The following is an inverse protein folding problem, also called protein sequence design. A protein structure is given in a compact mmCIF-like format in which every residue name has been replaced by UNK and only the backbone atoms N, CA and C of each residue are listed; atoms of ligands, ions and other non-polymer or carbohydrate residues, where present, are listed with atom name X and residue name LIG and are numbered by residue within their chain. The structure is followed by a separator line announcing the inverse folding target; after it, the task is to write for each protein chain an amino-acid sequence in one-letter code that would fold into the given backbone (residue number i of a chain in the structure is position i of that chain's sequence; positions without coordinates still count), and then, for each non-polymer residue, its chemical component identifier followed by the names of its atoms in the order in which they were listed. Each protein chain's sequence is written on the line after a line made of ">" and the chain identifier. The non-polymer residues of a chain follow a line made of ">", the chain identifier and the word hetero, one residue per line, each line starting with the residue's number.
data_IF_599242714549
#
_entry.id   IF_599242714549
#
_cell.length_a   1.000
_cell.length_b   1.000
_cell.length_c   1.000
_cell.angle_alpha   90.00
_cell.angle_beta   90.00
_cell.angle_gamma   90.00
#
_symmetry.space_group_name_H-M   'P 1'
#
loop_
_entity.id
_entity.type
_entity.pdbx_description
1 polymer ?
#
# COMPACT_ATOMS: atom_id res chain seq x y z
N UNK A 1 20.21 16.18 18.17
CA UNK A 1 18.73 16.28 18.45
C UNK A 1 18.38 15.64 19.00
N UNK A 2 16.99 15.39 19.57
CA UNK A 2 16.35 14.25 20.13
C UNK A 2 14.95 14.16 18.87
N UNK A 3 14.44 12.75 18.67
CA UNK A 3 13.53 12.83 17.41
C UNK A 3 12.81 11.50 18.08
N UNK A 4 11.56 12.16 18.18
CA UNK A 4 10.20 10.45 18.56
C UNK A 4 9.80 9.96 17.06
N UNK A 5 9.53 8.44 16.67
CA UNK A 5 9.14 7.94 15.83
C UNK A 5 9.31 6.35 15.34
N UNK A 6 9.48 6.25 14.41
CA UNK A 6 9.51 4.62 13.93
C UNK A 6 10.66 4.49 13.07
N UNK A 7 11.18 3.12 12.78
CA UNK A 7 11.80 2.30 12.08
C UNK A 7 11.10 2.02 10.90
N UNK A 8 11.22 2.23 9.80
CA UNK A 8 10.38 2.07 8.75
C UNK A 8 11.08 0.68 7.95
N UNK A 9 12.52 0.81 7.65
CA UNK A 9 13.69 0.15 6.94
C UNK A 9 14.76 -0.02 8.23
N UNK A 10 15.58 -1.17 7.27
CA UNK A 10 16.67 -1.39 8.34
C UNK A 10 17.61 -2.78 7.35
N UNK A 11 18.94 -1.95 7.04
CA UNK A 11 19.67 -3.10 6.49
C UNK A 11 21.20 -2.54 6.86
N UNK A 12 21.97 -3.49 6.73
CA UNK A 12 23.48 -4.41 7.33
C UNK A 12 24.04 -3.21 6.54
N UNK A 13 25.20 -2.25 7.17
CA UNK A 13 25.65 -1.78 6.37
C UNK A 13 27.70 -1.50 6.63
N UNK A 14 28.38 -2.45 6.00
CA UNK A 14 29.58 -2.70 6.29
C UNK A 14 29.45 -3.73 7.40
N UNK A 15 30.82 -3.35 8.52
CA UNK A 15 31.03 -4.88 9.17
C UNK A 15 29.93 -4.65 10.65
N UNK A 16 29.80 -3.15 10.93
CA UNK A 16 28.93 -3.02 12.44
C UNK A 16 28.02 -1.99 12.39
N UNK A 17 28.15 -1.34 11.19
CA UNK A 17 26.83 -0.32 10.85
C UNK A 17 26.00 -0.39 10.47
N UNK A 18 24.35 0.10 11.10
CA UNK A 18 23.25 -0.42 10.16
C UNK A 18 22.76 1.33 9.74
N UNK A 19 22.00 0.86 8.61
CA UNK A 19 21.67 1.89 7.49
C UNK A 19 20.50 1.70 7.91
N UNK A 20 19.11 2.93 8.65
CA UNK A 20 18.12 2.83 8.68
C UNK A 20 17.25 3.87 8.16
N UNK A 21 16.13 3.91 7.50
CA UNK A 21 15.21 4.73 7.54
C UNK A 21 14.21 5.00 8.62
N UNK A 22 14.16 6.24 9.12
CA UNK A 22 13.21 6.79 10.03
C UNK A 22 12.56 7.79 10.60
N UNK A 23 11.52 7.22 10.56
CA UNK A 23 10.17 8.33 10.14
C UNK A 23 9.65 8.73 11.78
N UNK A 24 10.25 10.34 11.86
CA UNK A 24 10.16 11.01 13.03
C UNK A 24 9.16 11.90 12.65
N UNK A 25 8.56 12.45 14.05
CA UNK A 25 7.21 13.22 14.55
C UNK A 25 7.58 14.57 14.04
N UNK A 26 9.06 14.99 14.18
CA UNK A 26 9.26 16.42 13.74
C UNK A 26 10.17 16.57 12.57
N UNK A 27 10.55 15.80 11.59
CA UNK A 27 11.40 16.12 10.54
C UNK A 27 11.10 15.00 9.74
N UNK A 28 9.40 13.89 9.47
CA UNK A 28 9.21 13.51 8.39
C UNK A 28 10.76 12.07 8.52
N UNK A 29 10.97 11.89 7.22
CA UNK A 29 11.57 10.77 6.66
C UNK A 29 13.24 11.18 7.43
N UNK A 30 14.02 10.36 7.81
CA UNK A 30 15.37 10.76 8.52
C UNK A 30 15.99 9.55 7.63
N UNK A 31 17.30 9.56 7.32
CA UNK A 31 18.03 8.96 7.05
C UNK A 31 19.64 8.65 7.94
N UNK A 32 19.76 7.11 8.47
CA UNK A 32 20.13 7.73 9.94
C UNK A 32 21.09 6.41 9.76
N UNK A 33 22.41 6.21 10.56
CA UNK A 33 23.32 5.21 10.45
C UNK A 33 23.76 5.02 12.05
N UNK A 34 23.48 3.52 12.54
CA UNK A 34 23.56 3.20 13.84
C UNK A 34 25.00 3.01 14.13
N UNK A 35 26.36 3.21 14.43
CA UNK A 35 27.18 2.31 14.55
C UNK A 35 26.98 1.50 15.60
N UNK A 36 28.13 0.13 15.77
CA UNK A 36 28.03 -1.09 16.45
C UNK A 36 26.36 -1.71 16.96
N UNK A 37 25.56 -1.28 16.08
CA UNK A 37 24.51 -2.07 16.16
C UNK A 37 24.21 -3.86 15.88
N UNK A 38 25.50 -4.28 15.21
CA UNK A 38 25.42 -5.82 15.03
C UNK A 38 26.96 -6.76 15.82
N UNK A 39 26.80 -5.35 16.73
CA UNK A 39 27.60 -5.94 18.14
C UNK A 39 27.35 -6.92 18.93
N UNK A 40 27.56 -8.39 19.16
CA UNK A 40 26.58 -8.92 20.16
C UNK A 40 26.35 -8.30 21.53
N UNK A 41 27.46 -7.51 21.83
CA UNK A 41 27.52 -6.19 22.66
C UNK A 41 26.62 -5.45 23.16
N UNK A 42 25.98 -5.10 21.49
CA UNK A 42 25.25 -3.98 21.48
C UNK A 42 23.67 -3.22 21.90
N UNK A 43 24.01 -2.64 22.47
CA UNK A 43 22.37 -2.16 23.66
C UNK A 43 21.54 -1.40 22.70
N UNK A 44 22.25 -0.47 21.49
CA UNK A 44 21.06 -0.37 20.64
C UNK A 44 20.54 -0.93 19.36
N UNK A 45 21.28 -2.61 18.92
CA UNK A 45 20.94 -2.99 18.22
C UNK A 45 19.48 -3.65 18.13
N UNK A 46 19.23 -4.14 19.12
CA UNK A 46 17.64 -4.94 19.74
C UNK A 46 17.02 -3.45 20.30
N UNK A 47 17.45 -1.87 20.36
CA UNK A 47 16.40 -1.05 20.60
C UNK A 47 15.29 -0.65 19.19
N UNK A 48 16.27 -0.88 17.93
CA UNK A 48 15.68 -0.30 16.88
C UNK A 48 14.91 -0.91 16.24
N UNK A 49 14.13 -1.71 17.27
CA UNK A 49 12.92 -2.86 16.28
C UNK A 49 12.36 -1.82 15.49
N UNK A 50 11.62 -2.79 14.67
CA UNK A 50 10.11 -2.17 13.65
C UNK A 50 9.09 -2.31 14.88
N UNK A 51 7.97 -1.13 14.35
CA UNK A 51 6.49 -0.81 14.53
C UNK A 51 6.73 -0.68 16.68
N UNK A 52 7.68 -0.31 17.13
CA UNK A 52 8.24 0.32 18.13
C UNK A 52 7.78 1.48 18.27
N UNK A 53 7.61 2.36 18.96
CA UNK A 53 7.93 4.05 19.30
C UNK A 53 9.06 4.30 19.58
N UNK A 54 10.07 5.21 19.53
CA UNK A 54 11.78 5.47 19.94
C UNK A 54 11.61 6.56 19.61
N UNK A 55 12.61 6.68 20.95
CA UNK A 55 13.08 8.29 21.05
C UNK A 55 14.52 8.18 20.83
N UNK A 56 15.28 8.87 19.81
CA UNK A 56 16.58 8.61 19.20
C UNK A 56 17.62 9.69 19.53
N UNK A 57 18.61 10.15 19.88
CA UNK A 57 19.70 10.63 20.03
C UNK A 57 20.24 10.84 18.31
N UNK A 58 19.97 11.48 17.93
CA UNK A 58 21.00 11.69 16.36
C UNK A 58 21.86 13.01 16.66
N UNK A 59 23.13 12.51 15.85
CA UNK A 59 24.54 13.69 16.03
C UNK A 59 25.16 13.30 14.87
N UNK A 60 25.83 14.74 13.95
CA UNK A 60 26.09 14.59 12.69
C UNK A 60 26.24 15.74 11.79
N UNK A 61 27.19 15.83 11.07
CA UNK A 61 27.15 17.16 10.54
C UNK A 61 26.94 17.04 8.77
N UNK A 62 27.54 15.85 8.34
CA UNK A 62 27.16 15.21 6.87
C UNK A 62 26.65 13.76 6.84
N UNK A 63 26.56 12.98 7.94
CA UNK A 63 25.66 11.92 8.07
C UNK A 63 25.21 12.02 9.78
N UNK A 64 24.10 11.67 9.81
CA UNK A 64 23.19 11.60 11.03
C UNK A 64 23.76 10.10 11.50
N UNK A 65 24.13 9.70 12.47
CA UNK A 65 24.32 8.59 13.40
C UNK A 65 23.60 8.89 14.67
N UNK A 66 23.17 7.59 15.11
CA UNK A 66 21.87 7.08 16.22
C UNK A 66 23.38 7.24 17.57
N UNK A 67 23.54 7.75 18.45
CA UNK A 67 24.20 7.90 19.49
C UNK A 67 23.71 6.92 20.68
N UNK A 68 22.23 7.61 21.08
CA UNK A 68 21.18 6.97 21.92
C UNK A 68 19.82 6.20 21.65
N UNK A 69 19.55 5.56 21.80
CA UNK A 69 18.25 4.83 22.10
C UNK A 69 17.00 5.08 23.26
N UNK A 70 15.99 5.27 23.25
CA UNK A 70 15.19 5.08 23.90
C UNK A 70 13.80 5.10 23.94
N UNK A 71 13.05 3.76 24.66
CA UNK A 71 12.14 3.07 23.96
C UNK A 71 11.08 3.48 24.77
N UNK A 72 10.21 4.38 23.72
CA UNK A 72 8.71 4.83 24.48
C UNK A 72 7.58 3.97 24.46
N UNK A 73 7.10 3.04 23.15
CA UNK A 73 6.12 1.77 23.48
C UNK A 73 6.90 0.60 23.05
N UNK A 74 6.32 -0.25 23.60
CA UNK A 74 7.02 -2.08 23.05
C UNK A 74 6.38 -1.96 21.61
N UNK A 75 7.08 -3.17 21.00
CA UNK A 75 6.77 -3.26 19.44
C UNK A 75 5.40 -3.80 19.89
N UNK A 76 4.98 -3.26 18.71
CA UNK A 76 3.46 -4.48 18.57
C UNK A 76 3.98 -5.47 17.71
N UNK A 77 3.36 -6.91 18.11
CA UNK A 77 3.04 -7.88 17.10
C UNK A 77 1.82 -8.36 16.48
N UNK A 78 2.59 -7.75 15.38
CA UNK A 78 0.89 -8.57 14.24
C UNK A 78 1.40 -10.35 14.79
N UNK A 79 0.25 -11.17 14.24
CA UNK A 79 0.22 -12.30 13.23
C UNK A 79 0.91 -11.95 11.77
N UNK A 80 1.05 -13.18 11.13
CA UNK A 80 1.88 -13.29 9.87
C UNK A 80 1.38 -12.19 8.38
N UNK A 81 -0.28 -12.51 8.45
CA UNK A 81 -0.52 -11.33 7.55
C UNK A 81 -0.52 -9.83 7.88
N UNK A 82 -1.16 -9.46 9.00
CA UNK A 82 -1.08 -7.72 9.50
C UNK A 82 0.24 -7.52 9.47
N UNK A 83 1.48 -8.58 9.98
CA UNK A 83 3.02 -8.24 9.63
C UNK A 83 3.11 -8.05 8.30
N UNK A 84 2.92 -8.36 7.54
CA UNK A 84 3.01 -8.08 6.14
C UNK A 84 2.65 -7.03 5.50
N UNK A 85 1.20 -6.75 6.15
CA UNK A 85 0.45 -5.46 5.47
C UNK A 85 0.87 -4.35 6.42
N UNK A 86 1.70 -4.74 7.58
CA UNK A 86 2.22 -2.97 7.94
C UNK A 86 3.96 -2.98 7.69
N UNK A 87 4.54 -4.37 6.91
CA UNK A 87 5.95 -3.95 6.37
C UNK A 87 5.84 -3.46 4.90
N UNK A 88 4.35 -3.53 4.71
CA UNK A 88 3.87 -2.72 3.04
C UNK A 88 3.63 -1.37 3.13
N UNK A 89 3.01 -0.75 4.46
CA UNK A 89 2.69 0.46 4.70
C UNK A 89 4.40 1.06 4.93
N UNK A 90 5.39 0.67 5.61
CA UNK A 90 6.53 0.98 5.84
C UNK A 90 7.29 1.29 4.47
N UNK A 91 7.29 0.54 3.59
CA UNK A 91 7.86 0.28 2.60
C UNK A 91 7.15 0.84 1.11
N UNK A 92 6.20 1.58 1.53
CA UNK A 92 5.04 2.65 0.57
C UNK A 92 6.13 3.68 1.36
N UNK A 93 5.99 4.79 2.31
CA UNK A 93 6.54 5.87 2.85
C UNK A 93 7.93 5.81 2.57
N UNK A 94 8.68 4.73 2.57
CA UNK A 94 10.26 4.71 2.40
C UNK A 94 10.08 4.94 0.99
N UNK A 95 9.87 4.25 0.08
CA UNK A 95 9.96 4.47 -1.12
C UNK A 95 9.36 5.85 -2.31
N UNK A 96 8.44 6.17 -1.39
CA UNK A 96 7.68 7.55 -2.24
C UNK A 96 8.07 8.87 -1.32
N UNK A 97 8.34 8.56 -0.33
CA UNK A 97 9.15 10.13 0.05
C UNK A 97 10.28 9.85 -0.15
N UNK A 98 10.89 11.52 -0.45
CA UNK A 98 12.16 12.02 -0.13
C UNK A 98 12.92 11.84 1.51
N UNK A 99 13.91 11.81 1.95
CA UNK A 99 14.53 12.10 3.21
C UNK A 99 15.03 13.42 3.24
N UNK A 100 14.22 14.31 3.71
CA UNK A 100 13.88 15.69 4.27
C UNK A 100 13.92 16.01 5.26
N UNK A 101 13.94 17.14 5.62
CA UNK A 101 13.05 18.07 6.63
C UNK A 101 12.11 18.59 5.98
N UNK A 102 10.85 17.81 5.80
CA UNK A 102 9.76 18.36 5.87
C UNK A 102 8.75 18.91 7.01
N UNK A 103 8.29 20.30 6.94
CA UNK A 103 7.31 20.53 7.91
C UNK A 103 6.36 20.16 8.39
N UNK A 104 5.50 19.54 7.62
CA UNK A 104 4.41 18.84 7.34
C UNK A 104 4.71 17.19 7.89
N UNK A 105 5.65 17.11 8.27
CA UNK A 105 5.80 15.71 8.71
C UNK A 105 4.73 15.04 10.31
N UNK A 106 4.21 16.34 10.82
CA UNK A 106 2.80 15.38 11.43
C UNK A 106 1.48 14.56 11.13
N UNK A 107 1.67 15.31 9.95
CA UNK A 107 0.37 14.32 9.14
C UNK A 107 0.49 13.10 8.76
N UNK A 108 1.73 12.88 8.12
CA UNK A 108 2.63 11.37 7.70
C UNK A 108 2.63 10.69 8.69
N UNK A 109 3.02 11.18 9.90
CA UNK A 109 3.52 10.63 10.90
C UNK A 109 2.21 9.99 11.67
N UNK A 110 0.69 10.59 12.36
CA UNK A 110 -0.51 9.89 12.52
C UNK A 110 -1.04 9.28 11.40
N UNK A 111 -0.74 9.07 9.86
CA UNK A 111 -1.50 8.43 9.13
C UNK A 111 -0.89 6.99 9.52
N UNK A 112 0.58 7.17 9.26
CA UNK A 112 1.54 5.79 9.73
C UNK A 112 0.99 5.07 10.81
N UNK A 113 1.00 6.28 11.68
CA UNK A 113 0.56 5.46 13.59
C UNK A 113 -0.87 4.95 13.48
N UNK A 114 -1.58 5.77 13.04
CA UNK A 114 -3.27 5.21 12.79
C UNK A 114 -3.06 3.78 11.68
N UNK A 115 -2.51 3.77 10.93
CA UNK A 115 -2.88 2.23 10.08
C UNK A 115 -1.69 1.66 11.07
N UNK A 116 -0.84 1.41 11.54
CA UNK A 116 -0.71 0.48 12.94
C UNK A 116 -1.11 0.12 13.33
N UNK A 117 -2.51 0.80 14.15
CA UNK A 117 -3.52 0.52 15.29
C UNK A 117 -4.27 0.34 14.69
N UNK A 118 -4.58 0.60 13.56
CA UNK A 118 -6.08 -0.02 12.63
C UNK A 118 -5.45 -1.55 11.87
N UNK A 119 -4.32 -2.02 11.51
CA UNK A 119 -3.90 -3.47 11.66
C UNK A 119 -3.54 -4.16 12.83
N UNK A 120 -3.62 -3.81 13.34
CA UNK A 120 -3.41 -4.28 15.34
C UNK A 120 -4.92 -4.91 15.49
N UNK A 121 -5.69 -4.07 15.30
CA UNK A 121 -6.95 -4.12 15.88
C UNK A 121 -8.27 -4.90 14.85
N UNK A 122 -7.81 -4.96 13.38
CA UNK A 122 -8.53 -5.34 12.46
C UNK A 122 -8.03 -7.19 12.46
N UNK A 123 -9.32 -7.85 12.67
CA UNK A 123 -9.70 -9.37 12.68
C UNK A 123 -9.70 -9.70 11.66
N UNK A 124 -10.36 -9.28 10.11
CA UNK A 124 -10.83 -10.13 9.35
C UNK A 124 -9.99 -8.78 8.08
N UNK A 125 -9.61 -10.04 7.28
CA UNK A 125 -9.01 -9.40 5.49
C UNK A 125 -9.54 -8.70 5.21
N UNK A 126 -11.23 -8.16 4.77
CA UNK A 126 -11.36 -6.83 5.05
C UNK A 126 -11.21 -5.55 5.58
N UNK A 127 -10.95 -5.67 7.15
CA UNK A 127 -10.78 -4.74 7.67
C UNK A 127 -9.80 -4.88 7.72
N UNK A 128 -8.52 -5.42 7.17
CA UNK A 128 -6.85 -5.02 7.20
C UNK A 128 -6.96 -4.47 5.56
N UNK A 129 -7.47 -4.72 4.72
CA UNK A 129 -8.02 -4.00 3.43
C UNK A 129 -8.23 -2.53 3.73
N UNK A 130 -9.46 -2.11 4.08
CA UNK A 130 -9.84 -1.15 4.51
C UNK A 130 -8.72 0.02 5.19
N UNK A 131 -8.24 -0.58 6.14
CA UNK A 131 -7.31 -0.03 6.61
C UNK A 131 -5.75 0.48 6.12
N UNK A 132 -5.34 0.02 5.22
CA UNK A 132 -4.56 -0.26 4.08
C UNK A 132 -4.95 0.85 2.84
N UNK A 133 -5.99 0.80 2.55
CA UNK A 133 -7.03 1.37 1.62
C UNK A 133 -6.86 2.88 2.15
N UNK A 134 -7.15 3.12 3.19
CA UNK A 134 -7.29 5.13 4.02
C UNK A 134 -5.80 5.22 4.06
N UNK A 135 -4.87 4.18 4.13
CA UNK A 135 -3.48 4.96 4.64
C UNK A 135 -2.72 4.88 2.91
N UNK A 136 -3.10 3.99 1.79
CA UNK A 136 -2.65 4.66 0.65
C UNK A 136 -4.20 5.97 0.30
N UNK A 137 -5.24 6.24 0.51
CA UNK A 137 -5.81 7.39 0.15
C UNK A 137 -5.40 8.63 0.88
N UNK A 138 -4.95 8.56 2.43
CA UNK A 138 -4.42 9.77 3.05
C UNK A 138 -3.02 10.06 2.45
N UNK A 139 -2.24 8.99 2.18
CA UNK A 139 -0.72 9.34 1.60
C UNK A 139 -0.85 9.39 0.31
N UNK A 140 -2.03 9.05 -0.72
CA UNK A 140 -1.42 9.40 -2.53
C UNK A 140 -2.21 11.07 -2.14
N UNK A 141 -3.19 11.35 -0.92
CA UNK A 141 -3.87 12.99 -0.98
C UNK A 141 -2.55 13.75 -0.09
N UNK A 142 -2.29 13.41 0.41
CA UNK A 142 -0.67 13.97 0.98
C UNK A 142 0.55 14.30 -0.12
N UNK A 143 0.55 13.41 -0.66
CA UNK A 143 1.55 13.76 -2.12
C UNK A 143 0.89 14.39 -3.00
N UNK A 144 -0.25 15.14 -3.17
CA UNK A 144 -1.32 15.96 -4.18
C UNK A 144 -1.46 14.90 -5.02
N UNK A 145 -1.36 13.95 -5.39
CA UNK A 145 -1.41 12.80 -6.32
C UNK A 145 -2.88 12.50 -6.42
N UNK A 146 -3.94 12.62 -5.29
CA UNK A 146 -4.91 11.60 -5.48
C UNK A 146 -6.06 12.72 -6.53
N UNK A 147 -6.81 12.54 -7.19
CA UNK A 147 -8.01 13.09 -7.95
C UNK A 147 -8.90 13.30 -7.12
N UNK A 148 -9.60 14.63 -7.07
CA UNK A 148 -11.28 14.84 -6.60
C UNK A 148 -11.88 13.98 -7.10
N UNK A 149 -12.75 13.36 -5.52
CA UNK A 149 -13.79 12.06 -5.24
C UNK A 149 -14.86 12.46 -5.60
N UNK A 150 -15.38 13.67 -5.34
CA UNK A 150 -16.61 14.87 -5.12
C UNK A 150 -16.92 15.17 -6.81
N UNK A 151 -16.00 15.28 -7.54
CA UNK A 151 -16.36 16.31 -8.79
C UNK A 151 -15.79 15.04 -10.20
N UNK A 152 -16.62 15.33 -11.21
CA UNK A 152 -15.48 15.25 -12.28
C UNK A 152 -14.85 16.13 -13.27
N UNK A 153 -14.33 15.66 -14.05
CA UNK A 153 -13.37 16.47 -14.70
C UNK A 153 -13.75 18.26 -15.16
N UNK A 154 -15.35 18.01 -15.32
CA UNK A 154 -15.49 19.57 -15.56
C UNK A 154 -15.92 20.32 -14.44
N UNK A 155 -15.83 19.34 -13.06
CA UNK A 155 -16.30 20.10 -11.99
C UNK A 155 -17.40 20.28 -11.31
N UNK A 156 -18.57 19.21 -11.75
CA UNK A 156 -19.91 18.72 -11.65
C UNK A 156 -19.98 17.89 -10.45
N UNK A 157 -20.69 17.49 -9.61
CA UNK A 157 -21.04 16.81 -8.47
C UNK A 157 -21.02 15.06 -9.08
N UNK A 158 -20.34 14.33 -8.59
CA UNK A 158 -20.41 12.84 -9.36
C UNK A 158 -21.87 12.21 -9.04
N UNK A 159 -22.37 11.91 -9.35
CA UNK A 159 -23.79 11.09 -9.45
C UNK A 159 -24.03 9.41 -9.01
N UNK A 160 -24.25 9.63 -8.30
CA UNK A 160 -24.52 8.31 -7.05
C UNK A 160 -25.05 7.13 -8.63
N UNK A 161 -25.66 6.88 -9.38
CA UNK A 161 -26.41 6.31 -10.23
C UNK A 161 -25.15 6.23 -11.74
N UNK A 162 -24.32 6.98 -11.86
CA UNK A 162 -23.91 7.09 -12.80
C UNK A 162 -22.24 6.30 -12.54
N UNK A 163 -22.09 5.58 -13.74
CA UNK A 163 -20.41 5.39 -13.89
C UNK A 163 -19.24 5.97 -14.32
N UNK A 164 -18.09 6.09 -13.69
CA UNK A 164 -17.11 7.12 -13.81
C UNK A 164 -16.13 6.58 -14.91
N UNK A 165 -15.27 6.81 -15.55
CA UNK A 165 -14.01 5.92 -15.97
C UNK A 165 -12.60 7.62 -15.35
N UNK A 166 -11.82 6.57 -15.09
CA UNK A 166 -10.64 7.73 -14.58
C UNK A 166 -9.78 7.94 -15.74
N UNK A 167 -9.45 9.12 -16.31
CA UNK A 167 -8.52 9.82 -16.38
C UNK A 167 -7.15 10.02 -15.97
N UNK A 168 -5.81 9.60 -15.85
CA UNK A 168 -5.06 9.57 -14.93
C UNK A 168 -4.78 11.08 -14.41
N UNK A 169 -4.70 11.83 -15.77
CA UNK A 169 -4.57 13.13 -15.63
C UNK A 169 -5.90 14.54 -15.47
N UNK A 170 -7.03 13.77 -16.12
CA UNK A 170 -7.91 14.66 -16.13
C UNK A 170 -9.09 14.31 -15.24
N UNK A 171 -9.36 13.40 -14.04
CA UNK A 171 -9.63 12.82 -13.40
C UNK A 171 -10.90 11.95 -13.78
N UNK A 172 -12.30 12.52 -13.57
CA UNK A 172 -13.40 11.41 -13.91
C UNK A 172 -14.10 12.00 -14.55
N UNK A 173 -14.60 11.08 -15.67
CA UNK A 173 -15.80 11.27 -16.63
C UNK A 173 -16.40 10.07 -16.85
N UNK A 174 -17.36 10.62 -16.79
CA UNK A 174 -18.82 10.27 -17.17
C UNK A 174 -18.95 8.67 -18.32
N UNK A 175 -19.62 7.57 -17.94
CA UNK A 175 -19.05 6.34 -18.78
C UNK A 175 -19.68 6.21 -20.33
N UNK A 176 -20.84 6.86 -20.20
CA UNK A 176 -22.02 7.21 -20.99
C UNK A 176 -21.69 8.61 -22.16
N UNK A 177 -20.36 9.48 -21.40
CA UNK A 177 -20.04 10.53 -22.41
C UNK A 177 -18.65 9.66 -23.71
N UNK A 178 -18.19 8.78 -23.06
CA UNK A 178 -17.02 7.76 -23.32
C UNK A 178 -17.82 7.12 -24.45
N UNK A 179 -18.95 6.11 -23.77
CA UNK A 179 -19.44 5.05 -24.66
C UNK A 179 -19.67 5.78 -26.12
N UNK A 180 -20.70 6.97 -25.85
CA UNK A 180 -21.04 7.55 -27.18
C UNK A 180 -19.74 7.62 -28.31
N UNK A 181 -18.35 7.89 -28.04
CA UNK A 181 -17.35 8.62 -28.39
C UNK A 181 -16.58 6.87 -29.29
N UNK A 182 -16.89 6.07 -28.31
CA UNK A 182 -16.37 4.62 -29.03
C UNK A 182 -17.23 4.07 -29.82
N UNK A 183 -18.79 4.19 -29.71
CA UNK A 183 -19.62 3.83 -30.90
C UNK A 183 -19.15 4.49 -32.00
N UNK A 184 -18.37 5.77 -32.05
CA UNK A 184 -18.63 6.35 -32.94
C UNK A 184 -16.61 6.06 -33.54
N UNK A 185 -15.86 5.32 -33.11
CA UNK A 185 -14.90 4.92 -33.32
C UNK A 185 -14.95 3.44 -34.19
N UNK A 186 -16.07 2.76 -33.55
CA UNK A 186 -16.49 1.44 -33.79
C UNK A 186 -16.90 1.27 -35.14
N UNK A 187 -17.44 2.57 -35.27
CA UNK A 187 -18.15 2.38 -36.58
C UNK A 187 -17.28 2.91 -37.72
N UNK A 188 -16.24 4.17 -37.54
CA UNK A 188 -15.20 4.16 -38.25
C UNK A 188 -14.34 2.96 -38.61
N UNK A 189 -14.16 2.30 -37.56
CA UNK A 189 -13.41 0.83 -37.72
C UNK A 189 -14.08 -0.01 -38.83
N UNK A 190 -15.23 -0.66 -38.93
CA UNK A 190 -16.02 -1.04 -39.49
C UNK A 190 -16.10 -0.80 -40.78
N UNK A 191 -16.86 0.26 -41.23
CA UNK A 191 -15.83 1.06 -42.38
C UNK A 191 -15.05 0.84 -43.47
N UNK A 192 -14.22 1.19 -42.63
CA UNK A 192 -12.58 0.90 -42.86
C UNK A 192 -12.25 -0.66 -43.32
N UNK A 193 -12.74 -1.19 -42.54
CA UNK A 193 -12.67 -2.47 -42.65
C UNK A 193 -13.65 -3.33 -43.88
N UNK A 194 -14.69 -3.38 -44.31
CA UNK A 194 -15.57 -3.00 -45.29
C UNK A 194 -15.01 -2.67 -46.73
N UNK A 195 -13.98 -1.20 -46.78
CA UNK A 195 -13.62 -0.57 -47.76
C UNK A 195 -12.09 -1.72 -47.84
N UNK A 196 -11.18 -1.87 -46.80
CA UNK A 196 -9.98 -2.89 -47.59
C UNK A 196 -10.76 -4.60 -47.66
N UNK A 197 -12.11 -4.75 -47.22
CA UNK A 197 -12.18 -6.17 -48.10
C UNK A 197 -12.48 -5.83 -49.44
N UNK A 198 -13.35 -4.54 -49.43
CA UNK A 198 -13.40 -4.54 -51.49
C UNK A 198 -12.26 -4.67 -51.95
N UNK A 199 -11.60 -2.99 -51.86
CA UNK A 199 -10.18 -2.96 -52.00
C UNK A 199 -8.72 -2.41 -51.24
N UNK A 200 -7.98 -3.62 -51.16
CA UNK A 200 -6.65 -4.03 -50.17
C UNK A 200 -5.80 -2.41 -50.01
N UNK A 201 -5.49 -2.14 -51.65
CA UNK A 201 -4.52 -1.14 -51.77
C UNK A 201 -5.19 0.49 -51.41
N UNK A 202 -6.16 0.47 -51.44
CA UNK A 202 -7.05 1.62 -50.83
C UNK A 202 -7.14 2.11 -49.34
N UNK A 203 -7.01 1.55 -48.33
CA UNK A 203 -6.85 1.27 -47.23
C UNK A 203 -5.47 0.96 -46.84
N UNK A 204 -4.84 1.95 -46.11
CA UNK A 204 -3.66 2.09 -44.95
C UNK A 204 -3.90 0.87 -44.12
N UNK A 205 -2.88 -0.13 -43.94
CA UNK A 205 -2.95 -1.11 -42.62
C UNK A 205 -2.48 -0.48 -41.44
N UNK A 206 -1.92 0.94 -41.45
CA UNK A 206 -1.60 1.52 -40.15
C UNK A 206 -2.67 1.96 -39.85
N UNK A 207 -3.62 2.41 -40.51
CA UNK A 207 -4.93 3.11 -39.69
C UNK A 207 -5.38 2.42 -39.39
N UNK A 208 -5.69 0.92 -40.03
CA UNK A 208 -6.63 -0.08 -39.00
C UNK A 208 -6.02 -0.82 -37.90
N UNK A 209 -4.80 -0.63 -37.97
CA UNK A 209 -4.16 -1.39 -36.79
C UNK A 209 -4.21 -0.10 -35.44
N UNK A 210 -4.26 1.03 -35.84
CA UNK A 210 -4.50 2.12 -35.09
C UNK A 210 -5.97 1.95 -34.18
N UNK A 211 -6.73 1.98 -35.02
CA UNK A 211 -8.65 1.46 -34.66
C UNK A 211 -8.19 0.41 -33.55
N UNK A 212 -7.93 -0.93 -34.29
CA UNK A 212 -7.88 -1.75 -33.19
C UNK A 212 -6.82 -1.35 -31.69
N UNK A 213 -5.61 -1.35 -31.85
CA UNK A 213 -5.13 -0.32 -30.70
C UNK A 213 -5.94 0.47 -29.69
N UNK A 214 -6.82 0.96 -30.21
CA UNK A 214 -7.49 2.34 -29.70
C UNK A 214 -9.12 1.00 -28.89
N UNK A 215 -9.33 0.60 -29.47
CA UNK A 215 -10.11 -0.37 -28.78
C UNK A 215 -9.95 -1.60 -27.83
N UNK A 216 -8.87 -1.86 -27.98
CA UNK A 216 -8.21 -2.74 -26.71
C UNK A 216 -7.82 -1.75 -25.70
N UNK A 217 -7.03 -0.67 -25.92
CA UNK A 217 -7.52 -0.10 -24.96
C UNK A 217 -8.36 0.79 -24.06
N UNK A 218 -9.17 0.56 -25.14
CA UNK A 218 -10.85 1.38 -24.27
C UNK A 218 -11.33 -0.12 -23.88
N UNK A 219 -11.05 -1.57 -24.16
CA UNK A 219 -11.64 -2.51 -23.48
C UNK A 219 -11.11 -2.66 -22.58
N UNK A 220 -9.85 -2.65 -21.87
CA UNK A 220 -8.76 -2.16 -20.57
C UNK A 220 -9.03 -1.32 -19.56
N UNK A 221 -9.31 -0.31 -20.60
CA UNK A 221 -10.47 0.81 -19.33
C UNK A 221 -11.84 0.92 -18.89
N UNK A 222 -12.28 0.02 -19.58
CA UNK A 222 -13.71 -0.53 -18.92
C UNK A 222 -13.86 -1.43 -17.59
N UNK A 223 -12.53 -2.18 -17.59
CA UNK A 223 -12.01 -3.10 -16.49
C UNK A 223 -11.76 -1.35 -15.25
N UNK A 224 -11.65 -0.45 -15.81
CA UNK A 224 -11.35 0.76 -14.66
C UNK A 224 -12.93 1.05 -14.38
N UNK A 225 -13.77 0.92 -14.16
CA UNK A 225 -14.68 1.84 -14.08
C UNK A 225 -15.26 1.95 -12.52
N UNK A 226 -15.77 2.65 -12.10
CA UNK A 226 -16.07 3.56 -10.82
C UNK A 226 -17.52 3.85 -10.53
N UNK A 227 -17.95 3.16 -9.60
CA UNK A 227 -19.54 3.68 -9.36
C UNK A 227 -19.15 4.90 -8.75
N UNK A 228 -20.07 5.99 -9.07
CA UNK A 228 -20.47 7.06 -8.10
C UNK A 228 -20.24 7.32 -6.75
N UNK A 229 -21.61 6.33 -6.10
CA UNK A 229 -21.82 6.37 -5.44
C UNK A 229 -20.17 5.82 -4.59
N UNK A 230 -19.95 4.51 -4.92
CA UNK A 230 -18.34 4.97 -4.40
C UNK A 230 -17.51 5.22 -4.15
N UNK A 231 -17.27 6.28 -4.97
CA UNK A 231 -16.25 7.07 -5.12
C UNK A 231 -16.56 8.32 -3.84
N UNK A 232 -18.24 8.65 -3.83
CA UNK A 232 -18.68 9.85 -2.67
C UNK A 232 -18.24 9.08 -1.53
N UNK A 233 -18.70 7.53 -1.51
CA UNK A 233 -18.37 6.66 -0.01
C UNK A 233 -16.44 6.35 0.10
N UNK A 234 -15.72 6.73 -0.72
CA UNK A 234 -14.34 6.76 -0.54
C UNK A 234 -13.89 8.13 -0.06
N UNK A 235 -14.42 8.72 -0.27
CA UNK A 235 -14.18 10.58 0.06
C UNK A 235 -14.66 10.54 1.26
N UNK A 236 -15.96 10.32 2.05
CA UNK A 236 -16.59 10.19 3.02
C UNK A 236 -15.36 9.64 3.89
N UNK A 237 -15.22 7.87 3.76
CA UNK A 237 -14.44 7.09 4.53
C UNK A 237 -12.99 7.31 5.13
N UNK A 238 -12.15 7.70 3.50
CA UNK A 238 -11.13 7.99 3.52
C UNK A 238 -10.74 9.71 4.06
N UNK A 239 -11.31 10.54 3.46
CA UNK A 239 -10.97 11.84 3.29
C UNK A 239 -11.66 13.20 4.00
N UNK A 240 -12.51 12.65 4.76
CA UNK A 240 -13.27 13.52 5.67
C UNK A 240 -12.81 13.88 7.31
N UNK A 241 -11.48 13.57 7.33
CA UNK A 241 -10.75 14.00 8.30
C UNK A 241 -9.24 14.47 7.95
N UNK A 242 -9.89 15.79 7.98
CA UNK A 242 -8.09 16.91 8.24
C UNK A 242 -8.00 17.51 7.07
N UNK A 243 -8.66 19.33 6.66
CA UNK A 243 -8.00 20.35 5.59
C UNK A 243 -5.90 20.23 5.65
N UNK A 244 -5.52 19.77 4.67
CA UNK A 244 -4.16 21.05 4.54
C UNK A 244 -3.71 20.65 3.16
N UNK A 245 -4.00 21.43 2.67
CA UNK A 245 -3.66 21.38 0.97
C UNK A 245 -1.97 21.95 0.89
N UNK A 246 -1.08 21.16 1.21
CA UNK A 246 0.77 20.96 0.98
C UNK A 246 0.70 21.06 -0.05
N UNK A 247 1.21 21.51 -0.73
CA UNK A 247 2.13 20.98 -2.28
C UNK A 247 3.34 20.36 -1.93
N UNK A 248 3.23 18.87 -2.43
CA UNK A 248 4.56 18.47 -1.36
C UNK A 248 5.69 17.63 -2.28
N UNK A 249 6.56 17.96 -1.84
CA UNK A 249 7.71 17.55 -3.04
C UNK A 249 7.80 15.90 -2.80
N UNK A 250 7.78 15.54 -3.87
CA UNK A 250 8.27 14.17 -4.36
C UNK A 250 9.76 13.61 -4.44
N UNK A 251 10.52 12.23 -3.93
CA UNK A 251 11.23 11.94 -4.16
C UNK A 251 11.91 12.54 -5.64
N UNK A 252 13.10 13.06 -6.11
CA UNK A 252 13.60 13.07 -7.19
C UNK A 252 14.10 11.78 -8.23
N UNK A 253 14.37 10.37 -7.77
CA UNK A 253 14.25 9.66 -7.95
C UNK A 253 12.62 8.66 -8.39
N UNK A 254 11.83 9.58 -7.75
CA UNK A 254 10.61 8.97 -8.26
C UNK A 254 9.99 10.01 -9.25
N UNK A 255 10.43 11.30 -9.46
CA UNK A 255 10.18 11.74 -10.39
C UNK A 255 11.15 11.50 -11.69
N UNK A 256 12.25 11.36 -11.77
CA UNK A 256 13.04 10.28 -13.03
C UNK A 256 12.44 9.36 -13.21
N UNK A 257 11.53 8.66 -12.69
CA UNK A 257 11.09 7.34 -12.78
C UNK A 257 9.31 7.48 -13.01
N UNK A 258 8.94 8.62 -12.87
CA UNK A 258 7.51 8.80 -13.43
C UNK A 258 8.27 9.51 -15.01
N UNK A 259 8.64 9.92 -15.48
CA UNK A 259 8.89 10.75 -16.74
C UNK A 259 9.85 9.14 -17.39
N UNK A 260 10.63 8.15 -16.48
CA UNK A 260 11.23 6.64 -17.56
C UNK A 260 10.05 5.89 -17.66
N UNK A 261 8.85 6.24 -16.66
CA UNK A 261 7.62 4.90 -17.31
C UNK A 261 6.67 5.68 -18.11
N UNK A 262 6.62 6.86 -18.20
CA UNK A 262 5.80 7.31 -19.58
C UNK A 262 6.63 6.97 -20.51
N UNK A 263 8.06 6.85 -20.72
CA UNK A 263 8.66 6.21 -21.25
C UNK A 263 8.40 4.98 -21.88
N UNK A 264 8.18 4.14 -20.71
CA UNK A 264 8.34 2.52 -20.51
C UNK A 264 7.01 1.56 -20.23
N UNK A 265 5.86 2.76 -20.71
CA UNK A 265 4.97 2.49 -20.91
C UNK A 265 4.22 2.40 -22.34
N UNK A 266 5.69 2.58 -23.25
CA UNK A 266 5.63 2.70 -24.38
C UNK A 266 6.58 1.44 -24.99
N UNK A 267 7.63 0.90 -23.91
CA UNK A 267 8.44 -0.38 -24.46
C UNK A 267 7.92 -1.51 -24.18
N UNK A 268 6.84 -1.43 -23.01
CA UNK A 268 6.52 -2.94 -22.18
C UNK A 268 5.38 -3.27 -23.00
N UNK A 269 4.75 -2.73 -24.13
CA UNK A 269 4.03 -3.35 -25.25
C UNK A 269 4.89 -4.43 -25.93
N UNK A 270 5.84 -4.72 -25.26
CA UNK A 270 7.16 -5.50 -26.25
C UNK A 270 7.87 -6.27 -25.39
N UNK A 271 6.82 -7.59 -25.67
CA UNK A 271 7.78 -9.25 -25.41
C UNK A 271 7.65 -9.33 -23.73
N UNK A 272 6.82 -10.54 -23.45
CA UNK A 272 6.41 -11.93 -22.88
C UNK A 272 7.51 -12.83 -22.44
N UNK A 273 7.55 -13.63 -21.29
CA UNK A 273 8.14 -14.74 -21.14
C UNK A 273 9.03 -15.28 -20.24
N UNK A 274 9.06 -15.43 -19.36
CA UNK A 274 9.59 -16.70 -18.48
C UNK A 274 11.13 -17.02 -17.98
N UNK A 275 11.08 -16.97 -16.46
CA UNK A 275 11.47 -18.28 -16.20
C UNK A 275 11.21 -18.59 -14.71
N UNK A 276 10.21 -19.79 -14.54
CA UNK A 276 10.65 -20.60 -13.28
C UNK A 276 11.75 -20.79 -13.13
N UNK A 277 12.13 -21.68 -11.84
CA UNK A 277 12.68 -23.07 -11.36
C UNK A 277 13.32 -23.04 -9.87
N UNK A 278 13.17 -24.10 -9.47
CA UNK A 278 14.19 -24.71 -7.89
C UNK A 278 13.75 -23.90 -6.95
N UNK A 279 12.71 -24.83 -6.03
CA UNK A 279 12.91 -26.39 -5.69
C UNK A 279 14.23 -26.40 -4.45
N UNK A 280 13.40 -26.76 -3.54
CA UNK A 280 13.26 -27.62 -2.59
C UNK A 280 14.63 -27.69 -1.20
N UNK A 281 14.08 -28.61 -0.30
CA UNK A 281 14.17 -29.83 0.97
C UNK A 281 15.08 -29.67 1.96
N UNK A 282 14.39 -29.30 2.74
CA UNK A 282 14.55 -30.83 3.82
C UNK A 282 15.70 -30.75 4.70
N UNK A 283 15.74 -30.59 6.34
CA UNK A 283 16.26 -31.18 6.98
C UNK A 283 16.06 -31.55 8.74
N UNK A 284 15.74 -32.26 9.32
CA UNK A 284 15.35 -32.03 11.03
C UNK A 284 16.43 -32.42 11.30
N UNK A 285 16.55 -31.89 12.98
CA UNK A 285 17.69 -32.28 14.06
C UNK A 285 16.68 -32.00 15.61
N UNK A 286 17.12 -33.68 15.81
CA UNK A 286 16.69 -33.91 17.19
C UNK A 286 16.93 -33.69 18.16
N UNK A 287 16.26 -33.75 19.74
CA UNK A 287 17.12 -33.60 20.99
C UNK A 287 16.08 -34.24 22.03
N UNK A 288 16.62 -34.91 23.01
CA UNK A 288 16.33 -35.73 23.59
C UNK A 288 15.34 -35.57 25.36
N UNK A 289 13.98 -36.07 25.60
CA UNK A 289 13.59 -35.89 26.57
C UNK A 289 13.98 -36.98 27.49
N UNK A 290 13.90 -36.42 28.65
CA UNK A 290 13.66 -36.42 30.04
C UNK A 290 13.02 -35.63 31.04
N UNK A 291 11.44 -36.02 31.75
CA UNK A 291 10.89 -36.40 32.53
C UNK A 291 11.12 -35.84 33.95
N UNK A 292 10.44 -35.21 34.85
CA UNK A 292 9.08 -35.34 34.57
C UNK A 292 7.72 -33.88 35.16
N UNK A 293 7.11 -34.15 34.28
CA UNK A 293 5.14 -33.27 34.57
C UNK A 293 4.81 -34.29 34.21
N UNK A 294 3.68 -34.14 34.80
CA UNK A 294 2.77 -35.01 34.70
C UNK A 294 1.59 -34.24 33.61
N UNK A 295 0.70 -34.66 33.35
CA UNK A 295 -0.24 -34.29 31.79
C UNK A 295 -1.43 -33.66 32.88
N UNK A 296 -1.47 -33.57 33.80
CA UNK A 296 -2.73 -33.04 34.33
C UNK A 296 -2.13 -31.95 35.00
N UNK A 297 -1.01 -31.30 35.39
CA UNK A 297 -0.72 -30.25 35.49
C UNK A 297 -0.56 -29.60 34.66
N UNK A 298 -0.28 -30.09 33.50
CA UNK A 298 -0.46 -29.40 32.37
C UNK A 298 -1.16 -28.55 31.44
N UNK A 299 -2.61 -29.32 31.76
CA UNK A 299 -3.72 -29.06 31.43
C UNK A 299 -4.38 -28.47 32.40
N UNK A 300 -4.01 -28.26 33.76
CA UNK A 300 -4.26 -27.46 34.40
C UNK A 300 -3.61 -25.79 34.84
N UNK A 301 -2.58 -26.00 33.94
CA UNK A 301 -1.79 -25.39 33.56
C UNK A 301 -2.10 -24.19 32.23
N UNK A 302 -2.63 -25.04 31.60
CA UNK A 302 -2.89 -24.40 30.33
C UNK A 302 -4.38 -24.09 30.19
N UNK A 303 -5.30 -24.55 31.11
CA UNK A 303 -6.98 -24.15 31.19
C UNK A 303 -6.83 -22.98 31.99
N UNK A 304 -6.08 -22.41 32.97
CA UNK A 304 -6.05 -21.45 33.94
C UNK A 304 -5.10 -20.50 32.91
N UNK A 305 -4.08 -20.80 31.85
CA UNK A 305 -3.81 -19.41 31.11
C UNK A 305 -5.11 -19.47 30.33
N UNK A 306 -5.28 -20.25 29.83
CA UNK A 306 -6.64 -20.10 28.72
C UNK A 306 -7.34 -19.34 29.64
N UNK A 307 -8.36 -19.17 30.73
CA UNK A 307 -8.88 -18.26 31.67
C UNK A 307 -8.57 -16.89 31.59
N UNK A 308 -7.39 -17.24 32.29
CA UNK A 308 -6.74 -15.47 32.10
C UNK A 308 -6.82 -15.05 31.17
N UNK A 309 -6.39 -15.41 29.36
CA UNK A 309 -6.20 -15.09 28.31
C UNK A 309 -7.59 -14.67 28.10
N UNK A 310 -9.13 -15.26 28.38
CA UNK A 310 -10.40 -15.19 27.93
C UNK A 310 -10.74 -13.72 28.73
N UNK A 311 -10.52 -13.50 30.12
CA UNK A 311 -10.66 -12.55 30.85
C UNK A 311 -9.96 -11.48 30.27
N UNK A 312 -8.80 -11.61 30.09
CA UNK A 312 -8.22 -10.54 29.29
C UNK A 312 -8.80 -9.77 27.79
N UNK A 313 -9.08 -10.93 27.03
CA UNK A 313 -9.79 -11.17 26.11
C UNK A 313 -11.25 -10.07 26.08
N UNK A 314 -11.82 -10.71 27.42
CA UNK A 314 -13.01 -9.92 27.33
C UNK A 314 -13.18 -8.71 27.98
N UNK A 315 -11.91 -8.18 29.06
CA UNK A 315 -11.99 -7.21 29.77
C UNK A 315 -11.17 -6.26 28.81
N UNK A 316 -10.23 -6.18 27.83
CA UNK A 316 -9.01 -5.71 26.91
C UNK A 316 -10.36 -5.92 25.60
N UNK A 317 -11.49 -5.13 25.83
CA UNK A 317 -12.10 -5.07 24.59
C UNK A 317 -12.18 -3.59 24.68
N UNK A 318 -11.47 -3.40 24.44
CA UNK A 318 -11.26 -1.63 23.86
C UNK A 318 -12.39 -0.91 23.47
N UNK A 319 -13.09 0.23 23.80
CA UNK A 319 -14.17 0.52 23.43
C UNK A 319 -14.32 0.50 21.93
N UNK A 320 -14.46 0.24 21.09
CA UNK A 320 -14.57 -0.03 19.41
C UNK A 320 -14.78 1.74 19.09
N UNK A 321 -13.93 2.48 19.45
CA UNK A 321 -13.29 3.72 18.08
C UNK A 321 -13.61 3.19 16.63
N UNK A 322 -15.02 2.67 16.24
CA UNK A 322 -15.26 1.90 15.07
C UNK A 322 -15.90 2.69 14.38
N UNK A 323 -16.02 3.93 14.92
CA UNK A 323 -16.69 5.21 14.28
C UNK A 323 -16.07 5.48 13.16
N UNK A 324 -15.03 5.02 12.36
CA UNK A 324 -14.16 5.78 11.16
C UNK A 324 -14.58 4.77 10.26
N UNK A 325 -15.67 3.88 10.34
CA UNK A 325 -15.96 2.87 8.65
C UNK A 325 -17.82 2.59 9.38
N UNK A 326 -18.52 3.61 9.82
CA UNK A 326 -20.13 3.12 9.99
C UNK A 326 -20.77 3.06 8.39
N UNK A 327 -20.05 3.91 7.30
CA UNK A 327 -20.71 3.70 5.87
C UNK A 327 -20.55 2.37 5.52
N UNK A 328 -19.16 1.78 5.57
CA UNK A 328 -18.66 0.85 5.01
C UNK A 328 -19.53 -0.41 5.74
N UNK A 329 -19.98 -0.49 6.69
CA UNK A 329 -20.79 -1.03 7.55
C UNK A 329 -22.05 -1.51 7.25
N UNK A 330 -22.71 -0.68 6.68
CA UNK A 330 -24.40 -0.64 6.42
C UNK A 330 -24.27 -0.73 4.79
N UNK A 331 -23.17 -1.63 4.23
CA UNK A 331 -23.40 -2.18 2.81
C UNK A 331 -23.01 -3.53 2.77
N UNK A 332 -23.82 -4.93 1.82
CA UNK A 332 -23.95 -5.58 2.11
C UNK A 332 -22.74 -6.57 1.33
N UNK A 333 -22.47 -7.60 1.58
CA UNK A 333 -21.22 -8.30 1.45
C UNK A 333 -20.71 -8.19 0.39
N UNK A 334 -21.82 -8.57 -0.86
CA UNK A 334 -21.31 -8.24 -1.97
C UNK A 334 -20.62 -6.97 -2.89
N UNK A 335 -21.68 -5.61 -1.94
CA UNK A 335 -20.93 -4.27 -2.40
C UNK A 335 -19.58 -4.12 -1.76
N UNK A 336 -19.42 -4.18 -0.57
CA UNK A 336 -18.09 -4.13 0.60
C UNK A 336 -17.13 -4.91 -0.69
N UNK A 337 -17.44 -6.16 -0.99
CA UNK A 337 -16.44 -6.68 -2.21
C UNK A 337 -15.84 -5.67 -3.05
N UNK A 338 -17.06 -5.36 -4.12
CA UNK A 338 -16.93 -3.97 -5.22
C UNK A 338 -16.28 -3.26 -4.76
N UNK A 339 -16.38 -2.38 -3.48
CA UNK A 339 -16.02 -1.19 -3.22
C UNK A 339 -14.72 -1.34 -2.57
N UNK A 340 -14.37 -2.26 -2.20
CA UNK A 340 -12.69 -3.28 -1.76
C UNK A 340 -12.05 -2.90 -3.22
N UNK A 341 -12.49 -3.93 -4.15
CA UNK A 341 -12.25 -3.52 -5.36
C UNK A 341 -12.06 -2.18 -5.97
N UNK A 342 -12.48 -1.48 -6.00
CA UNK A 342 -12.83 0.04 -6.68
C UNK A 342 -11.80 0.76 -6.07
N UNK A 343 -11.93 0.71 -4.62
CA UNK A 343 -10.92 1.39 -4.17
C UNK A 343 -9.30 0.94 -4.03
N UNK A 344 -9.41 -0.34 -4.47
CA UNK A 344 -7.71 -1.17 -4.34
C UNK A 344 -7.45 -1.11 -6.08
N UNK A 345 -7.71 -0.32 -6.99
CA UNK A 345 -8.02 -0.52 -8.25
C UNK A 345 -7.31 1.11 -8.42
N UNK A 346 -8.38 2.00 -7.98
CA UNK A 346 -7.64 3.56 -7.83
C UNK A 346 -6.42 3.87 -7.40
N UNK A 347 -6.80 3.66 -6.21
CA UNK A 347 -4.90 3.42 -5.44
C UNK A 347 -3.72 2.88 -6.11
N UNK A 348 -3.72 1.48 -7.07
CA UNK A 348 -3.22 1.13 -7.24
C UNK A 348 -2.65 1.12 -8.16
N UNK A 349 -3.62 2.17 -9.47
CA UNK A 349 -2.83 2.89 -10.31
C UNK A 349 -2.20 3.88 -10.29
N UNK A 350 -2.37 4.80 -9.12
CA UNK A 350 -1.24 5.90 -8.70
C UNK A 350 -0.32 5.94 -8.16
N UNK A 351 -0.20 4.27 -7.12
CA UNK A 351 0.60 3.76 -6.61
C UNK A 351 1.60 3.10 -7.57
N UNK A 352 1.23 2.93 -8.63
CA UNK A 352 1.91 1.93 -9.86
C UNK A 352 2.79 3.13 -10.50
N UNK A 353 1.81 4.06 -10.67
CA UNK A 353 2.53 5.33 -11.57
C UNK A 353 4.24 5.90 -10.56
N UNK A 354 3.89 6.00 -9.51
CA UNK A 354 4.58 6.60 -8.43
C UNK A 354 6.03 5.80 -8.55
N UNK A 355 5.75 4.38 -8.08
CA UNK A 355 6.55 3.60 -7.91
C UNK A 355 7.38 3.14 -9.20
N UNK A 356 6.31 3.01 -10.15
CA UNK A 356 7.23 2.61 -11.18
C UNK A 356 7.57 1.48 -11.33
N UNK A 357 9.47 0.70 -12.05
CA UNK A 357 9.55 -0.70 -11.45
C UNK A 357 9.75 -1.14 -10.44
N UNK A 358 9.85 -0.35 -9.24
CA UNK A 358 10.23 -0.57 -7.89
C UNK A 358 9.02 -1.85 -7.43
N UNK A 359 9.10 -3.26 -7.36
CA UNK A 359 8.26 -3.89 -6.69
C UNK A 359 8.18 -3.31 -5.20
N UNK A 360 7.06 -4.10 -4.57
CA UNK A 360 6.60 -4.11 -3.30
C UNK A 360 7.11 -5.15 -2.41
N UNK A 361 8.06 -5.60 -2.04
CA UNK A 361 8.60 -6.99 -1.47
C UNK A 361 7.57 -7.35 0.05
N UNK A 362 7.39 -6.87 0.46
CA UNK A 362 6.50 -7.18 1.57
C UNK A 362 4.98 -7.84 0.73
N UNK A 363 4.57 -6.94 0.23
CA UNK A 363 3.29 -7.69 -0.93
C UNK A 363 3.19 -8.95 -1.71
N UNK A 364 4.64 -8.61 -2.28
CA UNK A 364 4.43 -10.49 -2.78
C UNK A 364 4.98 -11.31 -1.85
N UNK A 365 5.47 -10.73 -0.38
CA UNK A 365 5.47 -12.54 0.51
C UNK A 365 4.18 -12.67 0.92
N UNK A 366 3.62 -11.46 1.33
CA UNK A 366 2.04 -11.93 1.60
C UNK A 366 1.38 -12.60 -0.02
N UNK A 367 1.27 -12.32 -0.78
CA UNK A 367 0.61 -13.08 -2.05
C UNK A 367 1.56 -14.87 -1.72
N UNK A 368 2.67 -14.72 -1.88
CA UNK A 368 3.45 -16.31 -1.26
C UNK A 368 2.77 -16.96 -0.20
N UNK A 369 2.99 -16.28 0.60
CA UNK A 369 2.18 -16.38 1.99
C UNK A 369 0.92 -17.20 2.03
N UNK A 370 -0.15 -16.47 1.40
CA UNK A 370 -1.65 -16.66 0.84
C UNK A 370 -1.88 -17.74 0.41
N UNK A 371 -0.84 -17.86 -0.88
CA UNK A 371 -0.56 -19.22 -2.53
C UNK A 371 -0.82 -20.48 -1.16
N UNK A 372 0.74 -20.91 -0.39
CA UNK A 372 0.86 -21.78 0.43
C UNK A 372 -0.02 -21.71 1.40
N UNK A 373 -0.87 -21.07 2.09
CA UNK A 373 -1.97 -21.68 3.05
C UNK A 373 -2.92 -22.12 2.52
N UNK A 374 -3.49 -21.46 1.10
CA UNK A 374 -4.50 -22.13 -0.19
C UNK A 374 -4.27 -23.67 -0.28
N UNK A 375 -2.88 -23.91 -0.23
CA UNK A 375 -2.11 -25.40 -1.12
C UNK A 375 -2.68 -26.28 0.35
N UNK A 376 -2.10 -26.01 1.89
CA UNK A 376 -2.48 -26.74 2.62
C UNK A 376 -3.75 -26.87 2.94
#
# INVERSE_FOLDING_TARGET
>A
MWYTGFVLYREDYGNNTVRLFFLSLEKGLLHLYCKGANSKSSKLGPALQYFSLLKIQVAGKLLNYINKVEIESLAIRYPLEQFYCACYVNELIFKLLPTNDNYESFALFNFYKNALLGLFYANSTQEQSLVLRKFEFELLNYLGMLPLLNQDYAGLELEDHQNYFLIQEQGFIKSQEINLLNQELTKQELSLRQQWEQDPDSVDPLALQYLEYQQQQFQYQQELTFAGKNLKLMHEIFLEEAPSQGQIKINPQTQEQLQLNASNLASLLQVKISLDQKQQVVKQTTYKVNNSFDEQDLQQALEAKIKEFKKEKEQVVPERKTDSFSGFEALTNEQKKIFLQQSANLSKIYLSVLLGTRPILAREKLLEYKRLMQSL
#
